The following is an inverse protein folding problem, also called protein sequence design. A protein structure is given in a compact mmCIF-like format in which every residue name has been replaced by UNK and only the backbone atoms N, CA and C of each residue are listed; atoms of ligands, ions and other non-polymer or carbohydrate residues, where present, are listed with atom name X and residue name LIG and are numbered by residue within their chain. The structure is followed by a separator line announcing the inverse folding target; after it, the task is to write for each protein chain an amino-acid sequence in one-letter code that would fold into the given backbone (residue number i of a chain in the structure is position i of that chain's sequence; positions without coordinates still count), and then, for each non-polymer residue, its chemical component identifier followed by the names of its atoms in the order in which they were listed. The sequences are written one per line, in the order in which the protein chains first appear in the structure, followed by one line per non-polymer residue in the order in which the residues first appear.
data_IF_194450296680
#
_entry.id   IF_194450296680
#
_cell.length_a   1.000
_cell.length_b   1.000
_cell.length_c   1.000
_cell.angle_alpha   90.00
_cell.angle_beta   90.00
_cell.angle_gamma   90.00
#
_symmetry.space_group_name_H-M   'P 1'
#
loop_
_entity.id
_entity.type
_entity.pdbx_description
1 polymer ?
#
# COMPACT_ATOMS: atom_id res chain seq x y z
N UNK A 1 18.83 -20.94 -10.88
CA UNK A 1 18.56 -19.12 -11.66
C UNK A 1 16.82 -18.98 -11.88
N UNK A 2 16.09 -19.73 -12.06
CA UNK A 2 14.94 -20.07 -12.32
C UNK A 2 13.90 -19.50 -11.06
N UNK A 3 14.21 -19.59 -9.83
CA UNK A 3 14.07 -18.93 -8.12
C UNK A 3 14.22 -17.56 -8.25
N UNK A 4 15.60 -17.14 -8.97
CA UNK A 4 15.73 -15.53 -8.56
C UNK A 4 14.82 -14.59 -9.28
N UNK A 5 15.12 -14.94 -10.14
CA UNK A 5 13.74 -14.35 -12.01
C UNK A 5 12.32 -14.10 -11.23
N UNK A 6 11.80 -15.63 -10.75
CA UNK A 6 10.83 -15.16 -10.23
C UNK A 6 10.32 -14.65 -8.91
N UNK A 7 11.33 -14.26 -7.66
CA UNK A 7 11.82 -13.37 -6.85
C UNK A 7 11.62 -11.76 -7.08
N UNK A 8 12.10 -11.94 -8.10
CA UNK A 8 12.68 -10.38 -8.83
C UNK A 8 11.07 -9.57 -9.55
N UNK A 9 10.30 -11.02 -10.23
CA UNK A 9 8.94 -10.38 -11.27
C UNK A 9 8.46 -10.55 -9.85
N UNK A 10 8.08 -11.17 -8.60
CA UNK A 10 7.66 -10.44 -7.25
C UNK A 10 7.70 -9.53 -7.12
N UNK A 11 8.44 -8.68 -6.95
CA UNK A 11 8.99 -8.05 -6.52
C UNK A 11 8.87 -6.28 -7.15
N UNK A 12 8.43 -6.46 -8.95
CA UNK A 12 8.23 -5.60 -9.60
C UNK A 12 7.36 -5.75 -9.47
N UNK A 13 5.61 -7.30 -9.00
CA UNK A 13 4.84 -6.90 -9.32
C UNK A 13 4.28 -6.38 -7.65
N UNK A 14 4.72 -5.47 -7.07
CA UNK A 14 4.43 -5.45 -5.87
C UNK A 14 4.59 -3.90 -5.73
N UNK A 15 5.31 -3.00 -6.61
CA UNK A 15 5.46 -1.70 -7.36
C UNK A 15 4.08 -1.37 -7.65
N UNK A 16 3.27 -2.39 -8.39
CA UNK A 16 2.01 -2.06 -8.60
C UNK A 16 1.21 -1.17 -7.63
N UNK A 17 1.10 -1.65 -6.42
CA UNK A 17 0.19 -1.37 -5.62
C UNK A 17 0.61 0.40 -5.05
N UNK A 18 2.21 -0.12 -5.17
CA UNK A 18 2.84 1.20 -4.46
C UNK A 18 3.05 2.27 -5.51
N UNK A 19 2.49 2.43 -6.76
CA UNK A 19 2.46 3.42 -7.54
C UNK A 19 0.70 3.89 -7.60
N UNK A 20 -0.19 2.77 -7.59
CA UNK A 20 -1.47 3.04 -6.87
C UNK A 20 -1.60 4.19 -6.22
N UNK A 21 -0.78 4.04 -4.64
CA UNK A 21 -0.62 4.89 -3.39
C UNK A 21 -0.75 5.68 -3.79
N UNK A 22 1.09 6.41 -4.55
CA UNK A 22 1.57 7.05 -4.73
C UNK A 22 0.56 8.13 -5.84
N UNK A 23 0.10 7.80 -6.68
CA UNK A 23 -1.35 8.29 -7.45
C UNK A 23 -2.07 8.76 -6.52
N UNK A 24 -2.73 7.89 -5.69
CA UNK A 24 -4.06 8.06 -5.02
C UNK A 24 -3.86 8.97 -4.10
N UNK A 25 -2.47 9.41 -3.69
CA UNK A 25 -1.60 10.58 -2.74
C UNK A 25 -1.91 11.91 -3.26
N UNK A 26 -1.36 12.07 -4.47
CA UNK A 26 -0.81 13.07 -5.79
C UNK A 26 -1.95 13.29 -6.06
N UNK A 27 -3.43 12.67 -6.01
CA UNK A 27 -4.88 13.20 -6.45
C UNK A 27 -5.23 14.04 -4.99
N UNK A 28 -5.65 13.13 -4.21
CA UNK A 28 -5.29 14.38 -3.23
C UNK A 28 -5.03 15.37 -2.55
N UNK A 29 -3.77 15.44 -3.22
CA UNK A 29 -2.79 16.71 -2.69
C UNK A 29 -3.22 17.93 -3.95
N UNK A 30 -3.80 17.26 -5.39
CA UNK A 30 -4.17 18.15 -5.98
C UNK A 30 -5.70 18.34 -5.43
N UNK A 31 -6.31 17.90 -5.46
CA UNK A 31 -7.79 18.17 -4.78
C UNK A 31 -7.90 19.24 -3.67
N UNK A 32 -6.76 18.92 -2.99
CA UNK A 32 -6.70 20.05 -1.71
C UNK A 32 -6.36 21.21 -2.19
N UNK A 33 -5.25 21.60 -2.95
CA UNK A 33 -4.81 22.57 -3.36
C UNK A 33 -5.59 23.49 -4.58
N UNK A 34 -6.83 22.75 -4.79
CA UNK A 34 -8.20 23.50 -5.60
C UNK A 34 -8.53 23.85 -4.83
N UNK A 35 -8.96 23.94 -3.68
CA UNK A 35 -9.54 24.80 -2.63
C UNK A 35 -9.35 26.69 -3.40
N UNK A 36 -7.90 26.66 -3.01
CA UNK A 36 -7.57 27.64 -3.24
C UNK A 36 -7.72 28.71 -5.05
N UNK A 37 -8.61 27.53 -5.52
CA UNK A 37 -8.89 27.79 -6.93
C UNK A 37 -10.62 28.57 -6.52
N UNK A 38 -10.95 29.93 -7.15
CA UNK A 38 -12.19 30.50 -6.68
C UNK A 38 -13.31 30.06 -8.02
N UNK A 39 -12.44 29.48 -8.83
CA UNK A 39 -13.29 29.19 -9.50
C UNK A 39 -13.52 27.50 -9.86
N UNK A 40 -12.70 26.45 -9.01
CA UNK A 40 -12.93 25.46 -8.72
C UNK A 40 -13.14 24.78 -7.29
N UNK A 41 -12.99 25.54 -6.26
CA UNK A 41 -12.89 25.02 -5.15
C UNK A 41 -12.36 23.75 -4.99
N UNK A 42 -12.98 22.99 -3.49
CA UNK A 42 -12.58 21.64 -3.72
C UNK A 42 -13.18 20.56 -3.87
N UNK A 43 -12.10 19.83 -4.90
CA UNK A 43 -12.67 18.51 -5.65
C UNK A 43 -12.73 17.21 -4.25
N UNK A 44 -14.12 17.24 -3.42
CA UNK A 44 -14.09 16.16 -2.76
C UNK A 44 -14.05 14.67 -3.13
N UNK A 45 -14.83 14.58 -4.83
CA UNK A 45 -14.93 12.84 -5.39
C UNK A 45 -13.42 12.73 -5.68
N UNK A 46 -12.78 13.78 -6.29
CA UNK A 46 -11.14 13.19 -6.36
C UNK A 46 -10.68 13.22 -5.24
N UNK A 47 -10.56 13.82 -3.96
CA UNK A 47 -9.72 13.61 -2.96
C UNK A 47 -10.18 12.28 -2.36
N UNK A 48 -11.63 11.78 -1.93
CA UNK A 48 -12.47 10.84 -1.78
C UNK A 48 -11.89 9.43 -2.66
N UNK A 49 -11.71 9.69 -3.67
CA UNK A 49 -11.02 8.36 -4.64
C UNK A 49 -9.71 8.77 -4.49
N UNK A 50 -8.92 9.60 -4.33
CA UNK A 50 -7.49 9.66 -3.87
C UNK A 50 -7.00 9.09 -3.00
N UNK A 51 -8.02 8.72 -1.78
CA UNK A 51 -7.95 8.58 -0.51
C UNK A 51 -7.84 6.88 -0.40
N UNK A 52 -8.83 6.58 -1.33
CA UNK A 52 -9.02 5.20 -1.96
C UNK A 52 -8.32 4.01 -1.79
N UNK A 53 -7.74 4.95 -3.05
CA UNK A 53 -6.29 4.26 -3.85
C UNK A 53 -5.45 4.22 -2.98
N UNK A 54 -5.04 5.36 -2.67
CA UNK A 54 -4.19 5.41 -1.25
C UNK A 54 -4.02 4.56 -0.20
N UNK A 55 -5.04 4.33 0.62
CA UNK A 55 -5.20 3.31 1.60
C UNK A 55 -5.62 1.99 1.33
N UNK A 56 -5.76 1.65 0.16
CA UNK A 56 -5.82 0.59 -0.53
C UNK A 56 -4.12 -0.31 -0.65
N UNK A 57 -3.33 1.13 -1.65
CA UNK A 57 -2.18 0.24 -2.03
C UNK A 57 -1.41 0.59 -0.67
N UNK A 58 -1.49 1.41 0.54
CA UNK A 58 -0.75 1.00 1.54
C UNK A 58 -1.22 -0.41 2.93
N UNK A 59 -2.36 -0.10 2.22
CA UNK A 59 -2.87 -1.42 3.09
C UNK A 59 -2.42 -2.50 2.68
N UNK A 60 -2.69 -2.97 1.05
CA UNK A 60 -2.01 -3.51 0.33
C UNK A 60 -0.10 -4.46 0.62
N UNK A 61 0.43 -3.32 0.96
CA UNK A 61 1.65 -3.24 0.61
C UNK A 61 1.61 -3.54 2.33
N UNK A 62 1.49 -3.03 3.54
CA UNK A 62 1.63 -3.32 4.66
C UNK A 62 1.09 -4.43 5.04
N UNK A 63 -0.22 -5.42 4.64
CA UNK A 63 -0.77 -6.85 4.50
C UNK A 63 -0.22 -7.66 4.04
N UNK A 64 0.82 -7.76 2.89
CA UNK A 64 1.88 -8.25 2.02
C UNK A 64 3.01 -8.65 3.00
N UNK A 65 3.52 -7.32 3.70
CA UNK A 65 4.69 -7.52 4.38
C UNK A 65 4.80 -8.42 5.92
N UNK A 66 3.73 -8.11 6.36
CA UNK A 66 3.02 -8.73 7.52
C UNK A 66 2.76 -10.49 7.17
N UNK A 67 2.27 -11.00 5.82
CA UNK A 67 2.46 -12.00 5.66
C UNK A 67 3.49 -12.65 5.64
N UNK A 68 4.04 -11.82 4.85
CA UNK A 68 5.78 -12.49 4.30
C UNK A 68 6.53 -12.64 5.53
N UNK A 69 6.67 -11.57 6.43
CA UNK A 69 7.16 -11.56 7.49
C UNK A 69 6.60 -12.92 8.60
N UNK A 70 5.32 -12.82 8.65
CA UNK A 70 4.83 -13.85 9.74
C UNK A 70 5.40 -15.59 9.82
N UNK A 71 5.49 -15.49 8.05
CA UNK A 71 6.20 -16.64 7.45
C UNK A 71 7.51 -17.04 8.03
N UNK A 72 8.72 -15.91 8.52
CA UNK A 72 9.63 -16.28 8.66
C UNK A 72 10.32 -15.59 10.24
N UNK A 73 9.32 -15.36 10.91
CA UNK A 73 8.87 -14.88 12.52
C UNK A 73 10.18 -14.09 12.56
N UNK A 74 9.90 -13.13 11.76
CA UNK A 74 10.14 -11.60 11.88
C UNK A 74 9.45 -10.79 13.03
N UNK A 75 7.96 -11.19 12.59
CA UNK A 75 7.11 -10.38 13.30
C UNK A 75 7.60 -10.71 15.24
N UNK A 76 6.95 -9.43 15.62
CA UNK A 76 7.01 -9.45 17.06
C UNK A 76 6.39 -10.80 18.26
N UNK A 77 6.77 -10.88 19.59
CA UNK A 77 6.34 -12.30 20.10
C UNK A 77 4.54 -12.27 20.10
N UNK A 78 3.94 -11.74 19.93
CA UNK A 78 3.09 -11.42 20.22
C UNK A 78 2.10 -11.80 18.89
N UNK A 79 2.75 -11.92 17.75
CA UNK A 79 2.36 -12.39 16.59
C UNK A 79 2.96 -13.63 15.57
N UNK A 80 3.31 -14.11 16.42
CA UNK A 80 4.27 -15.69 16.44
C UNK A 80 2.87 -16.51 16.49
N UNK A 81 3.42 -17.44 15.61
CA UNK A 81 2.61 -19.13 15.68
C UNK A 81 3.04 -19.19 17.13
N UNK A 82 1.74 -19.67 18.12
CA UNK A 82 2.51 -20.43 19.44
C UNK A 82 3.06 -22.01 18.59
N UNK A 83 4.25 -22.63 19.05
CA UNK A 83 4.61 -23.51 18.74
C UNK A 83 3.62 -24.47 19.91
N UNK A 84 2.86 -25.36 18.93
CA UNK A 84 2.85 -26.98 19.76
C UNK A 84 3.55 -27.33 20.72
N UNK A 85 3.53 -27.42 22.00
CA UNK A 85 4.04 -28.28 22.74
C UNK A 85 3.15 -29.58 22.51
N UNK A 86 4.09 -30.46 21.95
CA UNK A 86 3.65 -31.49 21.90
C UNK A 86 4.31 -32.24 22.98
#
# INVERSE_FOLDING_TARGET
MKAVISRFIAMLLLVVPGLMATYGFLAMKDAWFAQFDPAIGFLWWKFALGLLLFAAGVAFIGGWIFFRDRKRNYVAPRFRKKRKKG
#
